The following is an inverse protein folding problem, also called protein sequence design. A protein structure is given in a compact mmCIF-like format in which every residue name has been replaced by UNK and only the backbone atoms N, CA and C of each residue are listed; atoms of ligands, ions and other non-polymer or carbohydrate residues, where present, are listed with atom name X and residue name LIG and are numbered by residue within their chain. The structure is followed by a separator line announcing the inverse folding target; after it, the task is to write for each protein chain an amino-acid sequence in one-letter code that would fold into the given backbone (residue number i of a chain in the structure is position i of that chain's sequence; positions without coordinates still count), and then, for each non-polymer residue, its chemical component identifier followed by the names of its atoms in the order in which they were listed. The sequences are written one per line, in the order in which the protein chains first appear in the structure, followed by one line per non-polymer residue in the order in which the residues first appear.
data_IF_444129609220
#
_entry.id   IF_444129609220
#
_cell.length_a   1.000
_cell.length_b   1.000
_cell.length_c   1.000
_cell.angle_alpha   90.00
_cell.angle_beta   90.00
_cell.angle_gamma   90.00
#
_symmetry.space_group_name_H-M   'P 1'
#
loop_
_entity.id
_entity.type
_entity.pdbx_description
1 polymer ?
#
# COMPACT_ATOMS: atom_id res chain seq x y z
N UNK A 1 -10.45 -1.11 15.66
CA UNK A 1 -9.89 0.10 16.05
C UNK A 1 -10.42 0.89 14.70
N UNK A 2 -10.67 2.26 14.70
CA UNK A 2 -10.97 2.94 13.52
C UNK A 2 -9.39 3.45 13.49
N UNK A 3 -9.06 3.44 11.92
CA UNK A 3 -7.57 4.21 11.52
C UNK A 3 -7.53 5.69 11.36
N UNK A 4 -6.53 6.73 12.32
CA UNK A 4 -6.73 7.74 11.90
C UNK A 4 -5.99 7.89 10.39
N UNK A 5 -6.51 8.70 9.37
CA UNK A 5 -6.46 9.45 8.42
C UNK A 5 -5.72 10.68 8.31
N UNK A 6 -5.09 11.49 7.51
CA UNK A 6 -4.80 12.01 7.28
C UNK A 6 -4.01 12.07 5.84
N UNK A 7 -4.79 13.78 5.47
CA UNK A 7 -4.22 14.11 3.65
C UNK A 7 -3.32 14.50 3.84
N UNK A 8 -2.11 14.10 2.87
CA UNK A 8 -1.17 14.95 3.17
C UNK A 8 -0.98 16.02 1.95
N UNK A 9 -2.10 15.62 0.90
CA UNK A 9 -1.78 16.15 -0.26
C UNK A 9 -3.20 15.83 -1.08
N UNK A 10 -4.08 16.91 -1.74
CA UNK A 10 -5.26 16.75 -2.27
C UNK A 10 -6.78 16.43 -1.36
N UNK A 11 -7.48 16.19 -1.83
CA UNK A 11 -8.67 15.76 -1.17
C UNK A 11 -9.74 14.50 -1.05
N UNK A 12 -10.04 14.37 0.50
CA UNK A 12 -10.57 13.12 0.51
C UNK A 12 -11.47 12.83 1.35
N UNK A 13 -12.76 12.16 1.69
CA UNK A 13 -13.77 12.50 2.30
C UNK A 13 -13.72 11.12 2.94
N UNK A 14 -14.12 10.85 4.38
CA UNK A 14 -14.20 9.76 4.89
C UNK A 14 -15.58 10.14 5.58
N UNK A 15 -16.46 8.56 5.06
CA UNK A 15 -17.80 8.67 5.37
C UNK A 15 -17.98 6.80 5.85
N UNK A 16 -18.50 6.50 7.31
CA UNK A 16 -18.06 5.53 7.65
C UNK A 16 -17.32 4.73 8.07
N UNK A 17 -16.99 3.99 6.83
CA UNK A 17 -16.29 3.15 6.99
C UNK A 17 -15.49 3.10 4.96
N UNK A 18 -15.96 3.78 4.46
CA UNK A 18 -15.94 4.74 2.84
C UNK A 18 -14.49 5.88 3.15
N UNK A 19 -13.50 5.78 2.53
CA UNK A 19 -12.81 6.35 1.85
C UNK A 19 -12.72 6.82 0.59
N UNK A 20 -13.32 8.54 -0.07
CA UNK A 20 -14.03 8.88 -1.34
C UNK A 20 -12.76 9.81 -1.25
N UNK A 21 -11.94 9.38 -2.38
CA UNK A 21 -10.99 10.43 -3.07
C UNK A 21 -11.93 11.11 -4.03
N UNK A 22 -12.16 12.25 -3.77
CA UNK A 22 -12.51 13.56 -4.52
C UNK A 22 -11.78 14.11 -6.40
N UNK A 23 -12.37 13.25 -7.10
CA UNK A 23 -11.93 13.46 -8.48
C UNK A 23 -12.26 14.63 -9.07
N UNK A 24 -11.67 15.53 -9.98
CA UNK A 24 -11.67 16.40 -10.41
C UNK A 24 -11.46 17.17 -11.52
N UNK A 25 -11.50 18.45 -12.02
CA UNK A 25 -10.06 18.87 -12.98
C UNK A 25 -9.47 19.88 -12.00
N UNK A 26 -8.56 20.26 -12.14
CA UNK A 26 -7.49 21.04 -11.47
C UNK A 26 -6.77 22.29 -12.35
N UNK A 27 -6.48 23.50 -12.41
CA UNK A 27 -6.11 24.33 -13.26
C UNK A 27 -4.85 24.01 -12.61
N UNK A 28 -3.57 23.96 -13.44
CA UNK A 28 -2.06 24.22 -12.95
C UNK A 28 -1.31 25.20 -13.75
N UNK A 29 -1.07 26.48 -12.86
CA UNK A 29 -0.31 27.49 -13.37
C UNK A 29 0.55 27.05 -14.31
N UNK A 30 0.67 27.61 -15.60
CA UNK A 30 1.81 27.68 -17.01
C UNK A 30 1.33 26.21 -17.79
N UNK A 31 -0.20 25.20 -17.00
CA UNK A 31 0.11 23.72 -17.84
C UNK A 31 -1.66 23.48 -18.60
N UNK A 32 -1.76 22.63 -19.24
CA UNK A 32 -3.20 22.05 -19.06
C UNK A 32 -3.93 21.42 -18.15
N UNK A 33 -4.89 21.87 -17.94
CA UNK A 33 -5.83 21.30 -16.49
C UNK A 33 -6.12 19.76 -16.58
N UNK A 34 -5.67 19.09 -15.53
CA UNK A 34 -5.42 17.77 -14.98
C UNK A 34 -6.44 17.48 -14.51
N UNK A 35 -6.19 15.87 -14.27
CA UNK A 35 -7.06 15.06 -13.10
C UNK A 35 -6.71 15.19 -11.60
N UNK A 36 -7.06 15.70 -10.68
CA UNK A 36 -6.71 15.64 -9.38
C UNK A 36 -6.29 14.44 -8.67
N UNK A 37 -5.19 14.71 -7.98
CA UNK A 37 -4.50 13.72 -7.52
C UNK A 37 -4.31 14.49 -5.51
N UNK A 38 -4.34 13.37 -5.01
CA UNK A 38 -4.37 12.95 -3.64
C UNK A 38 -3.57 12.31 -3.03
N UNK A 39 -2.56 12.32 -1.70
CA UNK A 39 -1.91 11.09 -1.36
C UNK A 39 -2.78 11.47 0.39
N UNK A 40 -2.63 10.26 0.60
CA UNK A 40 -3.70 10.37 2.15
C UNK A 40 -2.97 8.84 2.86
N UNK A 41 -2.52 9.16 3.91
CA UNK A 41 -1.62 8.56 5.27
C UNK A 41 -2.50 8.06 6.05
N UNK A 42 -2.52 7.12 6.78
CA UNK A 42 -3.11 6.60 7.69
C UNK A 42 -1.77 6.53 9.54
N UNK A 43 -2.14 6.24 10.10
CA UNK A 43 -1.40 5.49 11.20
C UNK A 43 -0.99 4.21 11.63
N UNK A 44 -1.32 3.22 10.47
CA UNK A 44 -0.50 2.06 10.92
C UNK A 44 0.82 1.89 9.73
N UNK A 45 1.79 1.22 10.88
CA UNK A 45 3.18 0.99 10.31
C UNK A 45 2.98 -0.36 9.39
N UNK A 46 4.00 -0.51 8.46
CA UNK A 46 4.10 -1.16 7.76
C UNK A 46 5.61 -1.35 7.35
N UNK A 47 6.35 -2.96 7.60
CA UNK A 47 7.61 -2.98 6.81
C UNK A 47 7.39 -4.31 6.29
N UNK A 48 6.06 -4.89 6.33
CA UNK A 48 6.21 -6.32 5.14
C UNK A 48 4.49 -7.03 5.83
N UNK A 49 4.33 -7.98 5.16
CA UNK A 49 2.84 -8.74 5.47
C UNK A 49 1.74 -8.07 4.00
N UNK A 50 0.89 -8.09 4.35
CA UNK A 50 0.03 -7.70 3.58
C UNK A 50 -1.08 -6.36 3.84
N UNK A 51 -1.09 -5.67 2.46
CA UNK A 51 -2.50 -5.06 2.67
C UNK A 51 -3.89 -5.28 1.94
N UNK A 52 -4.90 -5.06 2.49
CA UNK A 52 -6.05 -5.04 1.60
C UNK A 52 -7.18 -3.90 1.43
N UNK A 53 -7.47 -3.31 0.18
CA UNK A 53 -9.03 -2.94 0.07
C UNK A 53 -9.94 -3.37 -1.12
N UNK A 54 -10.60 -2.48 -0.74
CA UNK A 54 -11.36 -2.64 -1.99
C UNK A 54 -11.89 -1.71 -2.66
N UNK A 55 -11.36 -1.27 -4.43
CA UNK A 55 -11.74 -0.53 -4.59
C UNK A 55 -12.27 0.02 -5.76
N UNK A 56 -13.34 1.09 -6.08
CA UNK A 56 -14.00 1.11 -7.25
C UNK A 56 -14.20 2.29 -8.10
N UNK A 57 -13.90 2.40 -9.25
CA UNK A 57 -13.67 3.98 -10.22
C UNK A 57 -15.13 4.34 -10.56
N UNK A 58 -15.65 5.32 -10.43
CA UNK A 58 -16.83 6.09 -10.95
C UNK A 58 -16.65 6.61 -12.41
N UNK A 59 -15.21 6.77 -12.57
CA UNK A 59 -14.63 7.03 -14.39
C UNK A 59 -13.53 6.44 -14.10
N UNK A 60 -13.35 5.71 -15.85
CA UNK A 60 -12.19 5.42 -16.26
C UNK A 60 -10.79 6.21 -17.50
N UNK A 61 -11.65 7.27 -17.04
CA UNK A 61 -10.99 7.99 -17.77
C UNK A 61 -9.55 8.75 -17.47
N UNK A 62 -8.79 8.46 -18.63
CA UNK A 62 -7.23 8.66 -18.20
C UNK A 62 -6.88 10.09 -18.07
N UNK A 63 -5.99 10.36 -16.93
CA UNK A 63 -5.61 9.05 -15.65
C UNK A 63 -6.65 9.07 -14.69
N UNK A 64 -6.46 7.78 -14.83
CA UNK A 64 -7.57 7.14 -13.38
C UNK A 64 -6.74 6.12 -12.79
N UNK A 65 -6.59 6.15 -11.62
CA UNK A 65 -5.63 5.27 -10.56
C UNK A 65 -5.77 5.42 -9.30
N UNK A 66 -5.64 3.95 -8.30
CA UNK A 66 -5.67 4.15 -7.06
C UNK A 66 -4.76 3.24 -7.16
N UNK A 67 -3.53 3.42 -5.93
CA UNK A 67 -2.68 3.05 -5.46
C UNK A 67 -2.84 2.61 -3.77
N UNK A 68 -2.07 1.64 -3.38
CA UNK A 68 -1.48 1.49 -2.05
C UNK A 68 -0.24 2.09 -1.74
N UNK A 69 0.12 3.20 -1.36
CA UNK A 69 1.11 3.27 -0.57
C UNK A 69 1.56 2.30 0.21
N UNK A 70 2.87 1.55 0.25
CA UNK A 70 3.34 0.54 0.80
C UNK A 70 4.68 1.35 1.88
N UNK A 71 4.77 2.34 1.61
CA UNK A 71 5.87 3.21 1.97
C UNK A 71 5.68 4.34 1.55
N UNK A 72 6.17 5.11 2.59
CA UNK A 72 5.53 6.88 3.07
C UNK A 72 6.97 7.44 3.90
N UNK A 73 7.79 8.57 3.08
CA UNK A 73 8.75 9.68 3.65
C UNK A 73 8.07 10.40 4.08
N UNK A 74 7.62 10.87 5.12
CA UNK A 74 7.22 12.59 5.49
C UNK A 74 7.59 13.82 5.27
N UNK A 75 9.43 13.21 5.12
CA UNK A 75 10.38 14.60 5.43
C UNK A 75 10.74 14.81 3.65
N UNK A 76 10.82 13.84 2.60
CA UNK A 76 10.61 14.05 1.32
C UNK A 76 9.38 13.83 0.95
N UNK A 77 8.27 13.26 1.41
CA UNK A 77 7.33 12.69 0.68
C UNK A 77 7.22 11.81 -0.04
N UNK A 78 8.40 11.26 -0.90
CA UNK A 78 8.44 10.14 -1.20
C UNK A 78 7.90 8.98 -1.02
N UNK A 79 7.53 8.01 -1.83
CA UNK A 79 6.65 6.79 -1.38
C UNK A 79 6.62 5.79 -2.56
N UNK A 80 6.61 4.74 -2.45
CA UNK A 80 6.38 3.72 -3.00
C UNK A 80 4.64 3.32 -3.22
N UNK A 81 3.89 3.26 -4.08
CA UNK A 81 3.17 2.12 -4.18
C UNK A 81 2.57 1.26 -5.45
N UNK A 82 1.49 0.51 -5.43
CA UNK A 82 1.40 -0.72 -5.84
C UNK A 82 -0.47 -0.67 -6.05
N UNK A 83 -1.24 -0.84 -7.13
CA UNK A 83 -2.43 -1.28 -7.28
C UNK A 83 -2.89 -0.88 -8.64
N UNK A 84 -3.64 -0.01 -9.26
CA UNK A 84 -4.66 -0.18 -10.43
C UNK A 84 -4.54 1.73 -10.95
N UNK A 85 -4.05 0.92 -12.52
CA UNK A 85 -4.35 2.38 -12.96
C UNK A 85 -3.28 3.07 -13.37
N UNK A 86 -1.99 3.13 -12.78
CA UNK A 86 -0.68 3.63 -12.78
C UNK A 86 -0.14 3.64 -13.96
N UNK A 87 0.57 5.13 -14.57
CA UNK A 87 1.33 4.80 -15.71
C UNK A 87 0.98 4.26 -17.25
N UNK A 88 -0.73 4.49 -17.07
CA UNK A 88 -1.12 3.94 -18.13
C UNK A 88 -1.40 2.15 -18.22
N UNK A 89 -0.93 1.78 -17.49
CA UNK A 89 -1.46 -0.20 -16.87
C UNK A 89 -2.55 -0.21 -16.23
N UNK A 90 -2.83 -1.39 -16.17
CA UNK A 90 -4.04 -1.98 -15.59
C UNK A 90 -3.63 -1.77 -14.44
N UNK A 91 -2.28 -2.73 -13.84
CA UNK A 91 -1.85 -2.92 -12.37
C UNK A 91 -0.33 -2.47 -12.60
N UNK A 92 -0.24 -1.60 -11.57
CA UNK A 92 1.51 -1.13 -11.34
C UNK A 92 1.72 -0.93 -10.43
N UNK A 93 3.45 -1.10 -10.16
CA UNK A 93 4.01 -1.16 -8.78
C UNK A 93 5.39 0.39 -9.18
N UNK A 94 5.26 1.29 -8.65
CA UNK A 94 6.62 2.10 -8.85
C UNK A 94 6.65 3.14 -7.67
N UNK A 95 7.22 4.15 -7.42
CA UNK A 95 7.82 5.05 -6.77
C UNK A 95 8.08 6.21 -7.15
N UNK A 96 7.71 6.91 -6.28
CA UNK A 96 7.88 9.03 -6.45
C UNK A 96 8.93 9.27 -5.64
N UNK A 97 9.87 9.65 -6.36
CA UNK A 97 10.84 10.49 -6.06
C UNK A 97 11.27 11.47 -6.46
N UNK A 98 10.55 12.80 -6.46
CA UNK A 98 10.38 13.74 -7.41
C UNK A 98 10.30 13.29 -9.17
N UNK A 99 10.22 12.19 -9.32
CA UNK A 99 9.83 11.59 -10.57
C UNK A 99 9.35 10.45 -10.58
N UNK A 100 8.55 9.69 -11.01
CA UNK A 100 8.02 8.31 -11.30
C UNK A 100 9.06 7.55 -11.82
N UNK A 101 9.69 6.28 -10.84
CA UNK A 101 10.10 5.30 -11.29
C UNK A 101 9.14 3.50 -11.48
N UNK A 102 8.77 3.38 -12.35
CA UNK A 102 8.56 2.34 -12.56
C UNK A 102 9.02 1.08 -12.40
N UNK A 103 8.49 -0.02 -11.63
CA UNK A 103 8.89 -0.92 -11.45
C UNK A 103 9.01 -1.84 -12.24
N UNK A 104 7.31 -2.48 -12.47
CA UNK A 104 6.41 -3.19 -13.08
C UNK A 104 5.21 -2.69 -13.41
N UNK A 105 4.68 -3.13 -14.53
CA UNK A 105 3.63 -2.75 -15.16
C UNK A 105 2.68 -4.14 -15.93
N UNK A 106 1.62 -4.08 -15.43
CA UNK A 106 0.77 -5.14 -16.88
C UNK A 106 -0.73 -4.98 -16.82
N UNK A 107 -1.48 -5.48 -17.95
CA UNK A 107 -2.25 -4.97 -18.60
C UNK A 107 -2.16 -3.14 -19.07
N UNK A 108 -3.32 -2.80 -19.75
CA UNK A 108 -3.87 -1.93 -20.50
C UNK A 108 -4.91 -1.25 -19.79
N UNK A 109 -4.76 -0.15 -19.19
CA UNK A 109 -5.61 0.70 -18.70
C UNK A 109 -6.92 0.43 -18.57
N UNK A 110 -7.31 0.59 -20.37
CA UNK A 110 -8.37 0.67 -20.94
C UNK A 110 -9.37 -0.67 -20.09
N UNK A 111 -9.03 -1.55 -19.72
CA UNK A 111 -9.30 -2.90 -18.92
C UNK A 111 -10.23 -2.65 -17.60
N UNK A 112 -9.73 -1.39 -17.02
CA UNK A 112 -10.29 -0.82 -16.01
C UNK A 112 -11.95 -0.84 -16.22
N UNK A 113 -13.07 -1.42 -15.04
CA UNK A 113 -14.46 -1.40 -15.53
C UNK A 113 -15.12 -0.09 -14.51
N UNK A 114 -15.62 0.90 -14.90
CA UNK A 114 -16.66 1.29 -14.46
C UNK A 114 -17.45 0.91 -13.30
N UNK A 115 -17.47 1.40 -11.89
CA UNK A 115 -18.61 0.37 -11.10
C UNK A 115 -18.10 -0.62 -10.51
N UNK A 116 -17.04 -1.40 -10.99
CA UNK A 116 -16.91 -2.49 -10.39
C UNK A 116 -16.00 -2.51 -9.07
N UNK A 117 -16.40 -3.90 -8.15
CA UNK A 117 -15.29 -3.67 -7.11
C UNK A 117 -14.29 -4.70 -7.54
N UNK A 118 -13.11 -3.89 -7.17
CA UNK A 118 -11.73 -4.81 -7.17
C UNK A 118 -11.11 -4.90 -5.89
N UNK A 119 -11.17 -6.21 -5.22
CA UNK A 119 -9.93 -6.46 -4.09
C UNK A 119 -9.12 -6.59 -4.43
N UNK A 120 -8.42 -5.78 -3.94
CA UNK A 120 -7.09 -5.59 -4.20
C UNK A 120 -6.14 -6.14 -2.62
N UNK A 121 -4.91 -7.19 -2.69
CA UNK A 121 -4.30 -7.43 -2.11
C UNK A 121 -2.69 -6.94 -2.20
N UNK A 122 -2.11 -6.19 -1.66
CA UNK A 122 -0.48 -5.96 -2.11
C UNK A 122 0.19 -6.89 -0.61
N UNK A 123 0.77 -7.92 -1.25
CA UNK A 123 1.46 -8.73 -0.04
C UNK A 123 3.02 -7.82 -0.16
N UNK A 124 4.26 -7.94 0.65
CA UNK A 124 5.65 -7.29 0.83
C UNK A 124 6.31 -8.64 1.29
N UNK A 125 7.30 -9.07 1.05
CA UNK A 125 8.32 -9.85 1.88
C UNK A 125 9.50 -9.41 1.62
N UNK A 126 10.37 -8.93 2.20
CA UNK A 126 11.60 -8.05 2.38
C UNK A 126 11.44 -6.55 0.93
N UNK A 127 12.01 -7.26 -0.36
CA UNK A 127 12.06 -6.54 -1.42
C UNK A 127 10.83 -7.24 -2.22
N UNK A 128 10.82 -8.76 -2.51
CA UNK A 128 9.44 -8.90 -3.11
C UNK A 128 8.21 -8.10 -2.91
N UNK A 129 7.22 -7.51 -3.75
CA UNK A 129 5.95 -7.31 -3.84
C UNK A 129 5.27 -8.15 -4.64
N UNK A 130 4.15 -8.12 -4.40
CA UNK A 130 2.99 -9.27 -5.11
C UNK A 130 1.66 -8.39 -5.18
N UNK A 131 1.15 -8.12 -6.23
CA UNK A 131 0.14 -7.69 -6.30
C UNK A 131 -0.90 -8.88 -6.71
N UNK A 132 -1.95 -8.64 -5.78
CA UNK A 132 -3.24 -9.71 -6.45
C UNK A 132 -4.44 -8.78 -6.35
N UNK A 133 -5.21 -9.35 -7.33
CA UNK A 133 -6.69 -8.60 -7.72
C UNK A 133 -7.74 -9.62 -8.08
N UNK A 134 -8.72 -10.01 -7.11
CA UNK A 134 -9.70 -10.46 -7.48
C UNK A 134 -9.43 -11.85 -6.90
N UNK A 135 -8.37 -12.13 -6.29
CA UNK A 135 -7.36 -13.16 -5.68
C UNK A 135 -6.88 -13.79 -7.00
N UNK A 136 -6.49 -13.30 -7.84
CA UNK A 136 -5.30 -13.16 -9.04
C UNK A 136 -4.20 -12.45 -8.89
N UNK A 137 -3.05 -13.31 -9.35
CA UNK A 137 -1.74 -12.53 -9.35
C UNK A 137 -1.62 -11.84 -10.64
N UNK A 138 -1.30 -10.93 -10.45
CA UNK A 138 -1.46 -10.09 -11.95
C UNK A 138 -0.30 -9.25 -12.03
N UNK A 139 0.49 -8.99 -10.46
CA UNK A 139 2.01 -8.90 -10.70
C UNK A 139 2.82 -8.82 -9.64
N UNK A 140 4.03 -9.34 -9.61
CA UNK A 140 4.93 -9.61 -9.02
C UNK A 140 6.60 -9.29 -9.34
N UNK A 141 7.00 -8.44 -8.36
CA UNK A 141 8.20 -7.48 -8.91
C UNK A 141 9.38 -7.76 -7.42
N UNK A 142 10.66 -7.44 -7.75
CA UNK A 142 11.76 -7.27 -7.00
C UNK A 142 11.47 -5.31 -6.94
N UNK A 143 12.01 -4.97 -5.78
CA UNK A 143 12.79 -3.82 -5.88
C UNK A 143 14.21 -4.28 -5.45
N UNK A 144 14.68 -2.68 -5.73
CA UNK A 144 16.35 -3.01 -5.81
C UNK A 144 17.05 -2.84 -4.04
N UNK A 145 16.00 -2.48 -3.13
CA UNK A 145 16.43 -2.26 -1.76
C UNK A 145 15.42 -2.67 -1.07
N UNK A 146 15.18 -2.74 0.07
CA UNK A 146 14.13 -2.79 1.60
C UNK A 146 14.22 -1.94 1.66
N UNK A 147 12.14 -2.27 1.56
CA UNK A 147 12.01 -0.24 2.40
C UNK A 147 12.39 -0.25 3.64
N UNK A 148 12.39 0.46 4.48
CA UNK A 148 12.07 0.52 5.93
C UNK A 148 11.03 0.48 6.47
N UNK A 149 10.47 0.29 7.70
CA UNK A 149 9.11 0.69 8.18
C UNK A 149 8.59 1.71 7.85
N UNK A 150 7.37 1.71 7.68
CA UNK A 150 6.90 3.23 7.39
C UNK A 150 4.95 3.32 7.37
N UNK A 151 4.58 4.33 7.38
CA UNK A 151 2.93 4.79 7.49
C UNK A 151 2.78 3.68 5.56
N UNK A 152 1.68 3.87 6.28
CA UNK A 152 0.81 3.37 4.92
C UNK A 152 -0.74 4.29 4.25
N UNK A 153 -0.76 3.91 2.93
CA UNK A 153 -1.95 4.77 2.70
C UNK A 153 -2.32 4.95 0.89
N UNK A 154 -3.11 5.40 0.72
CA UNK A 154 -3.41 5.70 -0.65
C UNK A 154 -2.99 6.68 -1.41
N UNK A 155 -2.44 6.70 -2.80
CA UNK A 155 -2.22 7.63 -3.83
C UNK A 155 -3.27 7.71 -4.88
N UNK A 156 -3.55 8.61 -5.46
CA UNK A 156 -5.14 8.70 -6.22
C UNK A 156 -4.95 9.76 -6.96
N UNK A 157 -5.59 9.45 -8.29
CA UNK A 157 -5.28 10.64 -9.51
C UNK A 157 -6.65 9.81 -10.05
N UNK A 158 -7.85 10.76 -10.25
CA UNK A 158 -9.03 10.90 -11.24
C UNK A 158 -9.37 12.35 -11.60
N UNK A 159 -10.61 12.31 -12.85
CA UNK A 159 -11.42 13.23 -13.36
C UNK A 159 -12.84 12.81 -12.04
N UNK A 160 -12.93 11.92 -11.77
CA UNK A 160 -14.19 11.20 -11.02
C UNK A 160 -13.88 10.49 -9.95
N UNK A 161 -14.73 10.60 -8.47
CA UNK A 161 -14.59 9.83 -7.07
C UNK A 161 -14.13 8.57 -7.55
N UNK A 162 -12.92 8.56 -6.34
CA UNK A 162 -12.76 7.03 -6.27
C UNK A 162 -13.11 6.18 -5.32
N UNK A 163 -14.44 5.46 -4.73
CA UNK A 163 -14.31 4.48 -3.25
C UNK A 163 -12.94 3.61 -2.85
N UNK A 164 -12.98 3.65 -1.84
CA UNK A 164 -12.39 2.87 -1.17
C UNK A 164 -12.65 2.53 0.32
N UNK A 165 -13.16 0.58 0.80
CA UNK A 165 -13.58 0.29 1.69
C UNK A 165 -12.19 -0.58 1.66
N UNK A 166 -12.79 -1.28 2.69
CA UNK A 166 -11.92 -2.65 3.60
C UNK A 166 -10.52 -2.62 3.78
N UNK A 167 -10.32 -1.35 3.90
CA UNK A 167 -8.83 -1.40 3.86
C UNK A 167 -8.04 -1.36 5.40
N UNK A 168 -7.69 -2.77 5.19
CA UNK A 168 -6.80 -3.65 6.13
C UNK A 168 -5.28 -3.58 6.13
N UNK A 169 -4.13 -3.75 7.33
CA UNK A 169 -2.83 -4.10 7.05
C UNK A 169 -3.00 -5.15 8.15
N UNK A 170 -2.28 -6.22 7.47
CA UNK A 170 -2.07 -7.21 8.06
C UNK A 170 -0.64 -7.45 8.15
N UNK A 171 -0.11 -6.98 9.37
CA UNK A 171 1.68 -6.99 9.47
C UNK A 171 2.19 -8.79 9.37
N UNK A 172 3.79 -8.30 8.78
CA UNK A 172 4.43 -9.84 9.17
C UNK A 172 5.01 -9.65 10.63
N UNK A 173 4.27 -10.74 11.45
CA UNK A 173 5.35 -10.34 12.87
C UNK A 173 7.23 -10.60 12.40
N UNK A 174 7.69 -10.06 12.94
CA UNK A 174 8.99 -9.62 13.07
C UNK A 174 9.39 -11.49 13.54
N UNK A 175 10.57 -11.98 12.81
CA UNK A 175 11.16 -13.95 13.01
C UNK A 175 12.22 -13.57 14.12
N UNK A 176 12.56 -13.72 15.45
CA UNK A 176 13.94 -13.84 16.23
C UNK A 176 14.02 -15.34 16.18
N UNK A 177 15.31 -15.65 15.76
CA UNK A 177 16.24 -16.98 14.95
C UNK A 177 16.94 -17.01 16.22
N UNK A 178 16.79 -18.10 17.55
CA UNK A 178 17.16 -18.13 18.55
C UNK A 178 18.25 -19.31 18.01
N UNK A 179 19.55 -18.77 18.42
CA UNK A 179 20.47 -20.35 18.35
C UNK A 179 21.35 -20.49 19.56
N UNK A 180 21.04 -21.51 20.32
CA UNK A 180 21.28 -22.44 21.62
C UNK A 180 21.76 -23.42 21.36
N UNK A 181 22.26 -23.97 22.67
CA UNK A 181 22.07 -25.59 22.81
C UNK A 181 21.16 -26.06 23.43
N UNK A 182 20.76 -27.19 22.63
CA UNK A 182 19.24 -28.21 23.38
C UNK A 182 19.56 -28.95 24.16
N UNK A 183 20.19 -28.24 25.76
CA UNK A 183 20.22 -29.68 26.74
C UNK A 183 19.94 -28.04 27.92
N UNK A 184 19.88 -28.94 28.95
CA UNK A 184 19.58 -28.05 30.07
C UNK A 184 20.79 -27.46 30.28
N UNK A 185 20.84 -26.14 31.02
CA UNK A 185 19.88 -25.38 31.62
C UNK A 185 19.69 -24.41 30.16
N UNK A 186 19.71 -24.36 29.14
CA UNK A 186 19.59 -23.51 27.86
C UNK A 186 18.16 -24.05 27.94
N UNK A 187 17.05 -25.14 27.50
CA UNK A 187 16.01 -25.61 27.52
C UNK A 187 14.91 -24.69 28.41
N UNK A 188 15.39 -24.42 29.49
CA UNK A 188 14.74 -23.38 30.70
C UNK A 188 14.94 -22.19 30.37
N UNK A 189 16.10 -22.11 29.80
CA UNK A 189 16.15 -20.31 29.49
C UNK A 189 15.15 -20.34 28.65
N UNK A 190 15.17 -21.18 26.95
CA UNK A 190 14.33 -20.65 26.41
C UNK A 190 13.07 -20.48 26.51
N UNK A 191 12.39 -21.78 27.04
CA UNK A 191 11.29 -21.66 27.35
C UNK A 191 10.90 -20.51 28.33
N UNK A 192 11.43 -20.22 29.46
CA UNK A 192 11.04 -19.33 30.70
C UNK A 192 11.21 -17.85 30.53
N UNK A 193 12.23 -17.71 29.43
CA UNK A 193 12.72 -16.18 29.40
C UNK A 193 12.57 -15.68 27.67
N UNK A 194 13.30 -16.55 26.89
CA UNK A 194 13.63 -15.98 25.61
C UNK A 194 12.21 -15.87 24.81
N UNK A 195 11.41 -17.00 24.81
CA UNK A 195 10.12 -16.88 24.29
C UNK A 195 8.94 -16.13 24.94
N UNK A 196 8.70 -16.08 26.08
CA UNK A 196 7.89 -15.22 27.21
C UNK A 196 8.32 -13.08 25.98
N UNK A 197 9.78 -13.39 26.38
CA UNK A 197 10.25 -11.72 26.06
C UNK A 197 10.06 -11.64 24.25
N UNK A 198 10.03 -13.17 23.11
CA UNK A 198 9.48 -12.97 22.15
C UNK A 198 8.32 -12.38 22.23
N UNK A 199 7.25 -13.05 22.76
CA UNK A 199 5.58 -13.14 22.46
C UNK A 199 5.19 -11.98 23.37
N UNK A 200 5.96 -11.19 24.33
CA UNK A 200 5.68 -9.64 24.61
C UNK A 200 6.24 -8.72 23.94
N UNK A 201 7.12 -8.67 23.09
CA UNK A 201 7.50 -8.17 21.73
C UNK A 201 6.73 -8.47 20.44
N UNK A 202 5.93 -9.13 20.51
CA UNK A 202 5.14 -9.37 19.22
C UNK A 202 6.62 -10.02 17.82
N UNK A 203 6.71 -10.87 18.53
CA UNK A 203 7.90 -11.59 17.73
C UNK A 203 7.81 -13.22 17.38
N UNK A 204 8.12 -13.60 16.53
CA UNK A 204 7.85 -15.04 16.02
C UNK A 204 9.27 -15.73 16.69
N UNK A 205 9.16 -16.54 17.18
CA UNK A 205 10.87 -17.11 17.60
C UNK A 205 10.48 -18.81 17.55
#
# INVERSE_FOLDING_TARGET
MTKNWTSIFGEFKLEEEELIFKGGTVEFKDSEPGASIANLVCDEYYGGGKISAEITFKDITFPSACEIMIYFDPTTKNFVSVGLGGSGAMYSARSFTNKWIEHSMTGEHKNLEVNKDYNVEVEMKGSQITLKVDNIVVLSTNLPYNLPISQVGLWCQSYSDIHVKNFTVKREKPKAFVVMQFSSPYNELYEDVIKKVCDEQDLNV
#
